data_IF_379095958143
#
_entry.id   IF_379095958143
#
_cell.length_a   1.000
_cell.length_b   1.000
_cell.length_c   1.000
_cell.angle_alpha   90.00
_cell.angle_beta   90.00
_cell.angle_gamma   90.00
#
_symmetry.space_group_name_H-M   'P 1'
#
loop_
_entity.id
_entity.type
_entity.pdbx_description
1 polymer ?
#
# COMPACT_ATOMS: atom_id res chain seq x y z
N UNK A 1 15.44 -18.92 -25.74
CA UNK A 1 14.03 -17.83 -25.35
C UNK A 1 14.12 -18.73 -23.96
N UNK A 2 14.87 -17.96 -22.70
CA UNK A 2 14.55 -17.34 -21.32
C UNK A 2 14.53 -16.14 -21.12
N UNK A 3 13.20 -15.86 -20.53
CA UNK A 3 12.72 -14.46 -20.61
C UNK A 3 13.46 -13.32 -19.54
N UNK A 4 13.84 -12.28 -19.87
CA UNK A 4 14.03 -11.37 -18.96
C UNK A 4 12.87 -10.95 -18.39
N UNK A 5 13.02 -10.53 -16.61
CA UNK A 5 12.42 -9.98 -16.73
C UNK A 5 12.56 -9.47 -14.60
N UNK A 6 13.83 -8.27 -14.75
CA UNK A 6 13.03 -6.85 -13.83
C UNK A 6 12.59 -7.32 -12.67
N UNK A 7 13.15 -6.78 -11.30
CA UNK A 7 13.62 -5.41 -11.14
C UNK A 7 14.22 -5.74 -9.37
N UNK A 8 15.48 -5.04 -9.67
CA UNK A 8 16.05 -4.63 -8.73
C UNK A 8 15.64 -2.99 -8.55
N UNK A 9 15.27 -2.59 -7.84
CA UNK A 9 14.96 -1.79 -7.39
C UNK A 9 14.73 -1.10 -5.60
N UNK A 10 16.19 -1.15 -4.73
CA UNK A 10 16.05 -0.63 -3.81
C UNK A 10 15.76 0.92 -3.67
N UNK A 11 14.94 1.78 -2.79
CA UNK A 11 15.58 2.51 -1.89
C UNK A 11 14.57 3.09 -0.90
N UNK A 12 12.92 2.80 -0.84
CA UNK A 12 11.82 3.18 -0.22
C UNK A 12 11.22 1.53 0.23
N UNK A 13 10.62 1.26 1.58
CA UNK A 13 10.35 -0.08 1.31
C UNK A 13 9.28 -0.32 0.54
N UNK A 14 8.66 -1.28 0.12
CA UNK A 14 7.85 -1.01 -0.74
C UNK A 14 6.04 -1.37 0.34
N UNK A 15 6.55 -1.78 1.38
CA UNK A 15 5.32 -1.83 1.98
C UNK A 15 5.02 0.03 2.59
N UNK A 16 6.10 0.55 3.06
CA UNK A 16 5.83 2.07 3.45
C UNK A 16 5.35 2.48 1.97
N UNK A 17 5.68 2.74 1.19
CA UNK A 17 4.93 3.14 -0.48
C UNK A 17 3.53 3.04 -0.60
N UNK A 18 3.20 1.69 0.00
CA UNK A 18 1.71 1.27 -0.11
C UNK A 18 0.76 1.83 0.77
N UNK A 19 1.50 1.73 2.19
CA UNK A 19 0.80 2.17 3.27
C UNK A 19 0.70 3.60 3.46
N UNK A 20 2.17 4.66 2.68
CA UNK A 20 1.76 6.45 2.32
C UNK A 20 0.52 6.95 1.40
N UNK A 21 0.22 5.61 0.48
CA UNK A 21 -0.17 5.49 -0.53
C UNK A 21 -1.95 5.48 -0.08
N UNK A 22 -1.98 4.60 1.60
CA UNK A 22 -3.55 5.08 1.19
C UNK A 22 -4.12 6.18 2.24
N UNK A 23 -2.93 6.34 3.33
CA UNK A 23 -3.25 7.49 3.82
C UNK A 23 -2.80 8.78 3.21
N UNK A 24 -2.54 8.88 2.26
CA UNK A 24 -3.06 10.18 1.08
C UNK A 24 -4.32 9.68 -0.09
N UNK A 25 -4.51 8.80 -0.18
CA UNK A 25 -5.73 9.08 -0.68
C UNK A 25 -7.26 8.52 -0.11
N UNK A 26 -6.81 8.14 1.01
CA UNK A 26 -8.51 7.64 2.03
C UNK A 26 -8.38 8.70 3.19
N UNK A 27 -7.47 8.80 3.47
CA UNK A 27 -7.34 9.95 4.92
C UNK A 27 -6.67 10.81 4.44
N UNK A 28 -6.63 11.50 3.02
CA UNK A 28 -6.01 12.63 2.30
C UNK A 28 -4.79 13.17 3.27
N UNK A 29 -3.86 12.47 4.23
CA UNK A 29 -2.61 13.11 4.79
C UNK A 29 -1.69 13.69 3.95
N UNK A 30 -0.80 14.27 4.16
CA UNK A 30 0.18 14.84 3.24
C UNK A 30 1.53 14.26 3.34
N UNK A 31 2.05 13.92 2.35
CA UNK A 31 3.18 13.32 1.77
C UNK A 31 4.51 13.43 3.09
N UNK A 32 4.82 14.92 3.02
CA UNK A 32 6.32 16.18 4.03
C UNK A 32 5.49 15.09 5.65
N UNK A 33 4.09 15.32 5.78
CA UNK A 33 3.60 14.53 7.35
C UNK A 33 3.89 13.37 7.20
N UNK A 34 4.08 12.34 6.28
CA UNK A 34 4.28 10.82 6.58
C UNK A 34 5.76 10.37 7.04
N UNK A 35 6.12 10.47 7.88
CA UNK A 35 7.36 9.43 8.10
C UNK A 35 7.51 8.83 9.17
N UNK A 36 8.32 8.08 9.28
CA UNK A 36 8.38 6.46 10.01
C UNK A 36 8.94 6.72 11.15
N UNK A 37 8.88 7.95 11.86
CA UNK A 37 8.86 8.03 13.49
C UNK A 37 7.51 9.18 13.48
N UNK A 38 6.73 9.41 12.77
CA UNK A 38 5.23 9.75 13.03
C UNK A 38 4.92 9.17 13.50
N UNK A 39 3.35 8.98 14.56
CA UNK A 39 2.64 8.20 14.73
C UNK A 39 1.66 8.73 14.41
N UNK A 40 0.25 7.49 14.39
CA UNK A 40 -0.72 7.50 13.22
C UNK A 40 -1.42 8.66 13.81
N UNK A 41 -1.57 8.74 15.70
CA UNK A 41 -2.00 9.93 15.59
C UNK A 41 -2.17 11.21 15.53
N UNK A 42 -0.39 11.46 14.95
CA UNK A 42 0.11 12.96 14.88
C UNK A 42 -0.32 12.97 13.49
N UNK A 43 -0.70 12.09 12.78
CA UNK A 43 -1.17 12.30 11.47
C UNK A 43 -2.49 13.13 11.02
N UNK A 44 -2.68 12.85 11.74
CA UNK A 44 -4.11 13.15 12.11
C UNK A 44 -5.51 12.10 12.19
N UNK A 45 -4.71 11.22 12.34
CA UNK A 45 -5.76 9.98 12.74
C UNK A 45 -6.70 9.82 13.89
N UNK A 46 -8.21 10.06 13.97
CA UNK A 46 -8.59 9.69 15.06
C UNK A 46 -8.90 8.75 15.18
N UNK A 47 -9.55 7.98 16.67
CA UNK A 47 -10.09 6.68 16.47
C UNK A 47 -10.69 6.16 15.54
N UNK A 48 -11.78 6.79 14.87
CA UNK A 48 -12.50 5.69 14.11
C UNK A 48 -11.55 5.52 12.93
N UNK A 49 -10.69 6.70 12.20
CA UNK A 49 -9.86 6.84 11.43
C UNK A 49 -8.49 5.77 11.31
N UNK A 50 -8.37 5.46 12.62
CA UNK A 50 -7.04 4.66 13.15
C UNK A 50 -7.97 2.95 12.34
N UNK A 51 -8.93 2.82 12.96
CA UNK A 51 -9.86 1.41 12.91
C UNK A 51 -9.82 1.39 11.17
N UNK A 52 -10.50 2.28 10.35
CA UNK A 52 -10.63 2.00 9.22
C UNK A 52 -9.17 1.67 8.69
N UNK A 53 -7.97 2.93 9.21
CA UNK A 53 -6.68 2.82 8.71
C UNK A 53 -6.36 1.07 8.60
N UNK A 54 -6.56 0.71 9.69
CA UNK A 54 -6.03 -0.63 10.66
C UNK A 54 -6.69 -1.65 9.24
N UNK A 55 -7.68 -1.64 8.78
CA UNK A 55 -8.59 -2.24 7.64
C UNK A 55 -8.34 -2.31 6.29
N UNK A 56 -8.08 -1.00 6.27
CA UNK A 56 -7.47 -0.81 4.73
C UNK A 56 -6.07 -1.34 4.78
N UNK A 57 -5.04 -1.21 5.54
CA UNK A 57 -3.89 -1.90 5.30
C UNK A 57 -4.08 -3.68 5.10
N UNK A 58 -4.74 -4.01 6.23
CA UNK A 58 -4.88 -5.64 6.36
C UNK A 58 -5.45 -6.05 5.53
N UNK A 59 -6.11 -4.92 4.38
CA UNK A 59 -6.87 -5.47 3.08
C UNK A 59 -5.97 -5.85 1.77
N UNK A 60 -5.54 -4.04 2.08
CA UNK A 60 -4.28 -4.09 0.81
C UNK A 60 -3.11 -4.70 0.77
N UNK A 61 -2.57 -5.42 1.91
CA UNK A 61 -1.60 -6.71 2.14
C UNK A 61 -2.28 -8.11 2.04
N UNK A 62 -3.82 -8.26 2.19
CA UNK A 62 -4.86 -9.59 2.16
C UNK A 62 -3.97 -10.42 3.63
N UNK A 63 -3.65 -9.57 4.52
CA UNK A 63 -2.98 -9.96 5.96
C UNK A 63 -3.82 -9.75 7.05
N UNK A 64 -4.02 -10.27 8.23
CA UNK A 64 -4.47 -10.29 9.54
C UNK A 64 -3.45 -9.63 10.71
N UNK A 65 -3.35 -8.24 11.10
CA UNK A 65 -2.65 -7.99 12.18
C UNK A 65 -3.30 -7.90 13.25
N UNK A 66 -2.73 -8.61 14.28
CA UNK A 66 -2.98 -8.97 15.57
C UNK A 66 -3.47 -7.58 16.35
N UNK A 67 -4.43 -7.48 16.89
CA UNK A 67 -4.91 -6.28 17.76
C UNK A 67 -3.68 -6.30 18.58
N UNK A 68 -3.03 -6.89 19.82
CA UNK A 68 -1.99 -7.18 20.40
C UNK A 68 -0.76 -6.29 20.22
N UNK A 69 -0.48 -6.46 18.56
CA UNK A 69 1.03 -5.93 17.83
C UNK A 69 0.23 -4.34 17.74
N UNK A 70 -1.16 -4.25 17.05
CA UNK A 70 -1.62 -3.02 16.54
C UNK A 70 -2.86 -2.89 17.97
N UNK A 71 -2.76 -1.82 18.42
CA UNK A 71 -3.62 -1.40 19.06
C UNK A 71 -4.36 -0.38 18.49
N UNK A 72 -5.55 -0.47 17.72
CA UNK A 72 -6.19 1.22 16.79
C UNK A 72 -6.51 1.96 18.03
N UNK A 73 -6.74 2.07 19.41
CA UNK A 73 -6.39 2.91 20.59
C UNK A 73 -5.57 3.34 21.02
N UNK A 74 -4.34 2.67 21.01
CA UNK A 74 -2.34 2.60 21.15
C UNK A 74 -2.36 3.82 20.32
N UNK A 75 -2.50 5.17 20.78
CA UNK A 75 -1.87 6.17 19.67
C UNK A 75 -0.52 6.50 19.27
N UNK A 76 0.35 5.50 20.25
CA UNK A 76 1.85 5.77 20.09
C UNK A 76 2.87 4.95 19.02
N UNK A 77 1.07 4.27 18.31
CA UNK A 77 2.35 2.97 17.09
C UNK A 77 2.63 4.39 15.62
N UNK A 78 3.76 3.78 15.65
CA UNK A 78 4.66 5.11 14.53
C UNK A 78 4.22 4.20 13.50
N UNK A 79 4.18 4.79 12.37
CA UNK A 79 4.35 4.21 10.88
C UNK A 79 6.23 3.12 10.46
N UNK A 80 7.09 3.09 11.17
CA UNK A 80 7.91 2.73 11.07
C UNK A 80 7.76 1.56 12.09
N UNK A 81 6.88 0.94 13.04
CA UNK A 81 6.55 0.19 13.53
C UNK A 81 5.31 -0.54 12.69
N UNK A 82 4.30 -0.03 12.32
CA UNK A 82 3.50 -0.59 11.13
C UNK A 82 4.04 -1.35 10.49
N UNK A 83 4.67 -0.72 9.72
CA UNK A 83 5.49 -1.12 8.40
C UNK A 83 6.62 -2.74 9.02
N UNK A 84 7.82 -2.11 10.24
CA UNK A 84 8.55 -3.92 10.97
C UNK A 84 7.11 -5.05 10.68
N UNK A 85 5.87 -4.68 11.24
CA UNK A 85 4.85 -5.67 11.82
C UNK A 85 4.55 -6.15 10.28
N UNK A 86 4.17 -5.37 9.51
CA UNK A 86 3.68 -6.19 8.32
C UNK A 86 4.90 -6.82 7.38
N UNK A 87 6.33 -6.31 7.68
CA UNK A 87 7.68 -7.04 6.75
C UNK A 87 8.04 -8.32 7.43
N UNK A 88 7.78 -8.26 9.00
CA UNK A 88 7.82 -9.64 9.69
C UNK A 88 6.68 -10.58 8.99
N UNK A 89 5.44 -10.22 8.94
CA UNK A 89 4.53 -10.89 8.09
C UNK A 89 4.97 -11.12 7.01
N UNK A 90 4.97 -12.66 6.12
CA UNK A 90 5.41 -13.01 4.84
C UNK A 90 4.40 -11.99 3.74
N UNK A 91 5.29 -11.22 3.15
CA UNK A 91 3.84 -10.73 2.17
C UNK A 91 3.45 -11.95 1.34
N UNK A 92 2.41 -11.86 0.92
CA UNK A 92 1.98 -12.99 -0.49
C UNK A 92 2.50 -12.41 -1.75
N UNK A 93 3.59 -13.03 -2.32
CA UNK A 93 4.00 -12.43 -3.24
C UNK A 93 3.49 -11.97 -4.73
N UNK A 94 3.53 -10.85 -5.03
CA UNK A 94 2.41 -9.84 -5.81
C UNK A 94 2.06 -10.52 -6.83
N UNK A 95 0.72 -10.99 -6.94
CA UNK A 95 0.29 -10.44 -8.03
C UNK A 95 0.04 -9.48 -8.84
N UNK A 96 0.54 -8.78 -9.81
CA UNK A 96 0.68 -7.18 -10.66
C UNK A 96 -0.99 -7.71 -10.87
N UNK A 97 -2.43 -7.00 -10.47
CA UNK A 97 -2.91 -6.00 -10.92
C UNK A 97 -3.20 -5.17 -12.29
N UNK A 98 -2.69 -6.06 -12.98
CA UNK A 98 -2.65 -4.85 -14.15
C UNK A 98 -3.76 -3.72 -14.89
N UNK A 99 -2.81 -2.56 -14.79
CA UNK A 99 -4.15 -1.74 -14.86
C UNK A 99 -5.11 -1.92 -16.13
N UNK A 100 -6.06 -2.00 -16.07
CA UNK A 100 -7.33 -1.98 -17.48
C UNK A 100 -7.08 -0.75 -18.12
N UNK A 101 -6.11 -0.30 -18.56
CA UNK A 101 -5.69 0.71 -19.37
C UNK A 101 -6.08 0.32 -21.09
N UNK A 102 -6.68 0.58 -21.76
CA UNK A 102 -7.02 0.96 -23.00
C UNK A 102 -7.10 0.23 -24.36
N UNK A 103 -8.33 -0.62 -24.61
CA UNK A 103 -8.39 -1.12 -25.86
C UNK A 103 -9.48 0.20 -26.85
N UNK A 104 -8.45 0.83 -26.50
CA UNK A 104 -8.55 2.11 -27.71
C UNK A 104 -8.85 1.07 -29.28
N UNK A 105 -9.82 0.94 -30.07
CA UNK A 105 -9.94 1.01 -31.55
C UNK A 105 -9.28 1.14 -32.73
N UNK A 106 -8.60 0.94 -33.53
CA UNK A 106 -9.08 1.19 -34.64
C UNK A 106 -9.62 0.10 -35.60
N UNK A 107 -10.77 -0.10 -36.38
CA UNK A 107 -11.05 -0.16 -37.83
C UNK A 107 -10.30 -1.48 -38.71
N UNK A 108 -11.26 -2.24 -39.11
CA UNK A 108 -10.53 -3.25 -40.14
C UNK A 108 -10.63 -2.08 -41.34
N UNK A 109 -9.44 -1.56 -41.91
CA UNK A 109 -9.55 -1.29 -42.99
C UNK A 109 -8.81 -2.28 -44.39
N UNK A 110 -8.93 -2.51 -45.26
CA UNK A 110 -9.01 -3.24 -46.76
C UNK A 110 -8.50 -4.74 -46.25
N UNK A 111 -9.43 -5.44 -47.47
CA UNK A 111 -10.17 -5.47 -48.82
C UNK A 111 -8.69 -5.10 -49.73
N UNK A 112 -8.45 -6.86 -50.00
CA UNK A 112 -7.60 -7.30 -50.88
C UNK A 112 -8.33 -8.52 -51.76
N UNK A 113 -8.85 -8.95 -52.89
CA UNK A 113 -8.70 -8.88 -54.00
C UNK A 113 -8.30 -10.15 -54.36
#
# INVERSE_FOLDING_TARGET
MTATTTSTTSATSPTFNTIAGILRSDFKVEAAAVQPTTTLTDLGLDSLALMEFVFAVEDAFHLRIPEERLDPREAGITLQRLCEVIDDLPAPAATPVAPLANAMKPVLSSARA
#
